data_IF_710155771949
#
_entry.id   IF_710155771949
#
_cell.length_a   1.000
_cell.length_b   1.000
_cell.length_c   1.000
_cell.angle_alpha   90.00
_cell.angle_beta   90.00
_cell.angle_gamma   90.00
#
_symmetry.space_group_name_H-M   'P 1'
#
loop_
_entity.id
_entity.type
_entity.pdbx_description
1 polymer ?
#
# COMPACT_ATOMS: atom_id res chain seq x y z
N UNK A 1 -6.66 3.95 16.75
CA UNK A 1 -5.79 2.18 18.05
C UNK A 1 -5.55 0.96 17.08
N UNK A 2 -5.43 1.54 15.86
CA UNK A 2 -5.89 -0.03 14.68
C UNK A 2 -4.73 -0.98 15.15
N UNK A 3 -3.55 -0.90 14.90
CA UNK A 3 -2.63 -1.58 14.85
C UNK A 3 -2.51 -2.18 16.38
N UNK A 4 -2.85 -1.24 17.89
CA UNK A 4 -2.48 -1.60 18.62
C UNK A 4 -3.83 -2.05 19.39
N UNK A 5 -4.80 -2.18 18.52
CA UNK A 5 -6.28 -2.62 18.95
C UNK A 5 -6.59 -4.02 19.05
N UNK A 6 -5.58 -4.79 18.60
CA UNK A 6 -4.86 -6.32 18.57
C UNK A 6 -3.83 -6.59 19.95
N UNK A 7 -4.41 -7.62 21.01
CA UNK A 7 -3.98 -8.22 21.68
C UNK A 7 -2.89 -8.45 21.55
N UNK A 8 -1.48 -8.23 22.52
CA UNK A 8 -0.02 -8.75 22.32
C UNK A 8 0.70 -7.79 21.14
N UNK A 9 0.37 -6.79 21.02
CA UNK A 9 1.13 -5.48 20.57
C UNK A 9 0.60 -3.86 21.11
N UNK A 10 1.97 -3.14 20.77
CA UNK A 10 1.94 -1.87 21.30
C UNK A 10 2.92 -1.40 20.42
N UNK A 11 2.73 0.25 20.48
CA UNK A 11 3.46 1.27 19.49
C UNK A 11 3.90 2.39 20.09
N UNK A 12 4.52 3.22 18.99
CA UNK A 12 4.74 4.24 19.48
C UNK A 12 4.85 5.42 18.13
N UNK A 13 4.87 6.83 17.99
CA UNK A 13 5.48 7.60 17.16
C UNK A 13 5.92 8.50 17.92
N UNK A 14 6.91 9.09 17.30
CA UNK A 14 7.52 10.08 18.13
C UNK A 14 8.65 11.21 16.79
N UNK A 15 8.52 12.40 16.86
CA UNK A 15 9.58 13.10 16.54
C UNK A 15 11.16 12.94 16.72
N UNK A 16 12.20 12.56 15.86
CA UNK A 16 13.26 12.43 16.16
C UNK A 16 14.25 13.81 15.32
N UNK A 17 13.73 14.31 14.28
CA UNK A 17 13.82 15.43 13.60
C UNK A 17 14.60 15.15 12.04
N UNK A 18 14.26 14.12 11.89
CA UNK A 18 13.90 13.52 10.48
C UNK A 18 13.69 14.54 9.81
N UNK A 19 11.96 15.29 9.78
CA UNK A 19 11.12 15.78 9.15
C UNK A 19 11.83 17.52 9.73
N UNK A 20 12.01 18.60 8.64
CA UNK A 20 12.26 19.82 9.09
C UNK A 20 10.88 20.23 9.57
N UNK A 21 9.69 20.12 9.62
CA UNK A 21 8.77 20.40 9.91
C UNK A 21 8.31 20.15 11.49
N UNK A 22 8.81 19.09 11.96
CA UNK A 22 8.71 18.78 13.39
C UNK A 22 7.94 17.83 13.79
N UNK A 23 7.42 17.44 12.74
CA UNK A 23 6.22 16.34 12.55
C UNK A 23 6.68 15.28 12.91
N UNK A 24 5.88 14.14 14.07
CA UNK A 24 6.39 13.06 13.92
C UNK A 24 7.03 12.23 13.00
N UNK A 25 8.43 11.53 12.98
CA UNK A 25 9.02 10.86 11.54
C UNK A 25 9.50 9.45 11.93
N UNK A 26 9.37 9.28 13.16
CA UNK A 26 9.89 8.02 13.57
C UNK A 26 8.73 6.71 14.70
N UNK A 27 8.41 5.40 13.80
CA UNK A 27 7.74 4.79 14.23
C UNK A 27 8.23 3.44 15.01
N UNK A 28 7.55 2.59 16.23
CA UNK A 28 7.63 1.18 16.20
C UNK A 28 6.35 0.86 16.13
N UNK A 29 6.34 -0.54 15.92
CA UNK A 29 5.15 -1.41 16.51
C UNK A 29 6.09 -2.76 16.63
N UNK A 30 5.62 -3.16 18.28
CA UNK A 30 5.87 -4.44 18.99
C UNK A 30 5.35 -5.32 18.98
N UNK A 31 5.77 -6.55 18.67
CA UNK A 31 4.75 -8.06 19.09
C UNK A 31 5.16 -8.50 20.22
N UNK A 32 4.16 -8.22 21.53
CA UNK A 32 5.17 -8.68 23.01
C UNK A 32 3.90 -10.03 22.85
N UNK A 33 2.98 -10.51 21.95
CA UNK A 33 2.81 -12.00 22.06
C UNK A 33 3.03 -13.09 22.16
N UNK A 34 2.83 -13.96 22.61
CA UNK A 34 3.36 -15.46 22.55
C UNK A 34 3.90 -16.04 21.47
N UNK A 35 3.71 -15.49 20.42
CA UNK A 35 4.25 -15.69 18.85
C UNK A 35 4.45 -14.24 18.12
N UNK A 36 5.99 -14.66 17.17
CA UNK A 36 6.18 -13.56 16.55
C UNK A 36 6.13 -14.32 15.27
N UNK A 37 5.26 -14.59 14.42
CA UNK A 37 4.93 -15.19 13.02
C UNK A 37 4.91 -14.22 12.60
N UNK A 38 5.36 -14.11 11.25
CA UNK A 38 4.78 -13.20 10.61
C UNK A 38 4.93 -13.11 8.73
N UNK A 39 4.37 -12.68 8.00
CA UNK A 39 5.17 -12.58 6.44
C UNK A 39 4.98 -11.22 6.31
N UNK A 40 5.87 -11.11 4.92
CA UNK A 40 6.12 -9.63 4.52
C UNK A 40 6.34 -9.63 2.90
N UNK A 41 5.65 -8.98 2.47
CA UNK A 41 6.07 -9.11 1.21
C UNK A 41 6.80 -7.19 0.68
N UNK A 42 7.28 -7.18 -0.15
CA UNK A 42 8.02 -6.49 -0.34
C UNK A 42 8.36 -5.96 -2.06
N UNK A 43 8.28 -4.64 -2.43
CA UNK A 43 8.65 -3.86 -3.51
C UNK A 43 9.23 -5.15 -4.61
N UNK A 44 8.63 -5.43 -5.82
CA UNK A 44 9.43 -5.80 -7.04
C UNK A 44 10.39 -4.98 -7.84
N UNK A 45 9.98 -3.78 -7.57
CA UNK A 45 11.36 -2.97 -8.01
C UNK A 45 12.89 -4.01 -7.93
N UNK A 46 13.20 -3.31 -8.70
CA UNK A 46 15.08 -4.28 -8.87
C UNK A 46 15.93 -3.40 -7.99
N UNK A 47 15.64 -1.60 -7.84
CA UNK A 47 16.62 -1.16 -7.48
C UNK A 47 16.19 -0.20 -6.07
N UNK A 48 15.58 -1.91 -4.77
CA UNK A 48 15.76 -2.14 -3.65
C UNK A 48 16.39 -1.14 -2.64
N UNK A 49 16.00 -0.29 -1.87
CA UNK A 49 16.38 0.51 -0.58
C UNK A 49 16.82 0.07 0.14
N UNK A 50 17.58 0.44 0.93
CA UNK A 50 18.63 -0.28 2.06
C UNK A 50 17.47 -1.17 2.97
N UNK A 51 16.71 -0.69 3.55
CA UNK A 51 15.98 -1.20 4.25
C UNK A 51 15.22 -2.40 3.64
N UNK A 52 15.06 -2.14 2.73
CA UNK A 52 14.71 -3.68 2.04
C UNK A 52 15.55 -4.32 2.18
N UNK A 53 16.99 -3.85 1.72
CA UNK A 53 17.96 -5.45 1.20
C UNK A 53 18.38 -5.73 2.21
N UNK A 54 18.13 -5.35 4.20
CA UNK A 54 18.25 -5.74 5.24
C UNK A 54 17.37 -6.66 5.71
N UNK A 55 16.07 -6.51 5.10
CA UNK A 55 14.73 -7.23 6.02
C UNK A 55 14.35 -7.97 5.16
N UNK A 56 14.19 -7.91 3.77
CA UNK A 56 14.32 -9.25 2.92
C UNK A 56 14.53 -10.57 3.62
N UNK A 57 15.89 -10.51 3.32
CA UNK A 57 16.31 -12.15 3.70
C UNK A 57 15.86 -12.40 5.20
N UNK A 58 15.85 -11.99 5.61
CA UNK A 58 15.38 -11.69 7.63
C UNK A 58 14.52 -12.13 7.74
N UNK A 59 13.16 -12.07 7.42
CA UNK A 59 11.98 -12.04 7.49
C UNK A 59 11.56 -13.21 6.65
N UNK A 60 11.98 -13.75 5.78
CA UNK A 60 12.03 -14.94 4.81
C UNK A 60 11.83 -16.33 5.97
N UNK A 61 11.91 -16.39 7.39
CA UNK A 61 11.84 -17.46 8.23
C UNK A 61 10.09 -17.40 9.01
N UNK A 62 9.45 -15.78 8.66
CA UNK A 62 8.51 -15.63 8.53
C UNK A 62 8.09 -15.40 10.50
N UNK A 63 9.45 -14.69 10.74
CA UNK A 63 9.63 -14.42 12.76
C UNK A 63 9.76 -12.59 12.22
N UNK A 64 8.93 -12.04 13.10
CA UNK A 64 9.12 -10.59 13.43
C UNK A 64 8.73 -10.05 14.59
N UNK A 65 9.53 -10.00 15.47
CA UNK A 65 9.44 -9.28 16.77
C UNK A 65 8.87 -7.67 16.78
N UNK A 66 9.59 -7.10 15.98
CA UNK A 66 9.56 -5.36 16.29
C UNK A 66 9.56 -5.02 14.48
N UNK A 67 8.73 -3.96 14.20
CA UNK A 67 8.87 -3.24 12.70
C UNK A 67 9.32 -1.71 13.24
N UNK A 68 10.55 -1.59 13.17
CA UNK A 68 10.37 0.35 12.95
C UNK A 68 10.40 0.63 11.63
N UNK A 69 10.32 2.15 11.32
CA UNK A 69 9.91 2.74 10.57
C UNK A 69 9.85 4.58 10.73
N UNK A 70 10.72 4.95 9.55
CA UNK A 70 11.54 6.00 9.65
C UNK A 70 10.21 7.09 8.42
N UNK A 71 10.01 8.21 8.36
CA UNK A 71 9.93 8.88 7.12
C UNK A 71 10.60 9.92 7.32
N UNK A 72 10.11 11.09 6.03
CA UNK A 72 11.48 11.54 5.78
C UNK A 72 12.39 11.29 4.80
N UNK A 73 13.18 10.07 5.05
CA UNK A 73 14.02 9.91 3.85
C UNK A 73 14.30 8.42 4.20
N UNK A 74 14.08 8.00 2.86
CA UNK A 74 14.09 6.72 1.83
C UNK A 74 14.94 5.81 1.97
N UNK A 75 16.35 6.40 2.60
CA UNK A 75 17.13 5.55 2.61
C UNK A 75 17.50 5.02 1.37
N UNK A 76 17.44 4.79 0.57
CA UNK A 76 17.47 4.71 -1.11
C UNK A 76 18.92 5.15 -1.78
N UNK A 77 19.58 4.54 -2.13
CA UNK A 77 20.82 4.73 -2.96
C UNK A 77 21.48 5.75 -2.40
N UNK A 78 21.93 5.30 -0.96
CA UNK A 78 23.28 5.78 -0.02
C UNK A 78 24.02 4.81 0.26
N UNK A 79 24.17 3.96 -0.84
CA UNK A 79 25.75 2.80 -0.91
C UNK A 79 25.59 1.99 0.63
N UNK A 80 26.74 1.85 1.23
CA UNK A 80 27.61 1.14 1.99
C UNK A 80 26.79 1.54 3.63
N UNK A 81 26.97 2.68 3.48
CA UNK A 81 26.39 3.63 4.51
C UNK A 81 25.25 3.65 4.50
N UNK A 82 24.67 3.91 3.82
CA UNK A 82 23.13 3.38 4.11
C UNK A 82 22.40 2.08 4.70
N UNK A 83 22.99 1.00 3.87
CA UNK A 83 22.75 0.12 4.20
C UNK A 83 23.24 -0.45 5.92
N UNK A 84 24.49 -0.15 6.17
CA UNK A 84 25.45 -0.23 7.65
C UNK A 84 24.13 0.85 8.94
N UNK A 85 23.48 2.23 8.54
CA UNK A 85 22.86 2.44 9.00
C UNK A 85 21.43 1.56 9.39
N UNK A 86 20.74 1.06 8.32
CA UNK A 86 19.55 0.41 8.42
C UNK A 86 19.89 -0.97 9.62
N UNK A 87 21.47 -1.64 9.51
CA UNK A 87 21.77 -2.58 10.33
C UNK A 87 21.87 -1.74 11.77
N UNK A 88 22.66 -0.99 11.84
CA UNK A 88 22.66 -0.11 13.45
C UNK A 88 21.32 0.16 13.74
N UNK A 89 20.58 0.52 13.17
CA UNK A 89 19.22 1.00 13.34
C UNK A 89 18.63 -0.38 14.30
N UNK A 90 18.39 -1.38 13.44
CA UNK A 90 17.95 -3.02 13.71
C UNK A 90 18.17 -3.21 15.34
N UNK A 91 19.89 -2.89 14.98
CA UNK A 91 20.52 -3.44 16.34
C UNK A 91 20.05 -3.08 17.26
N UNK A 92 19.78 -1.38 17.45
CA UNK A 92 19.89 -0.31 18.53
C UNK A 92 18.01 -1.21 19.08
N UNK A 93 17.21 -1.29 18.08
CA UNK A 93 15.47 -1.89 18.17
C UNK A 93 16.01 -2.99 18.99
N UNK A 94 16.71 -3.90 18.54
CA UNK A 94 16.86 -5.36 19.33
C UNK A 94 17.40 -5.40 20.64
N UNK A 95 18.58 -4.89 20.92
CA UNK A 95 18.89 -4.26 22.26
C UNK A 95 17.87 -3.75 23.41
N UNK A 96 17.04 -2.64 22.93
CA UNK A 96 16.14 -2.07 23.64
C UNK A 96 15.10 -3.00 23.62
N UNK A 97 14.42 -3.68 22.74
CA UNK A 97 13.29 -4.56 22.83
C UNK A 97 13.55 -6.16 23.50
N UNK A 98 14.95 -6.26 23.87
CA UNK A 98 15.34 -7.98 24.16
C UNK A 98 15.38 -9.09 23.25
N UNK A 99 15.36 -8.52 22.06
CA UNK A 99 15.67 -9.74 20.36
C UNK A 99 16.91 -9.93 20.08
N UNK A 100 16.40 -10.74 18.80
CA UNK A 100 17.63 -10.72 18.07
C UNK A 100 17.56 -9.50 16.72
N UNK A 101 18.38 -8.77 16.43
CA UNK A 101 18.31 -8.04 15.35
C UNK A 101 17.64 -8.47 13.83
N UNK A 102 18.15 -9.67 14.00
CA UNK A 102 17.40 -10.85 12.43
C UNK A 102 15.88 -10.75 12.70
N UNK A 103 14.91 -10.52 13.87
CA UNK A 103 13.72 -10.44 13.63
C UNK A 103 13.18 -9.08 13.96
N UNK A 104 13.78 -7.91 13.48
CA UNK A 104 13.43 -6.51 13.50
C UNK A 104 13.48 -6.54 11.57
N UNK A 105 11.92 -6.03 11.75
CA UNK A 105 11.68 -5.30 10.09
C UNK A 105 11.93 -3.78 10.10
N UNK A 106 12.91 -3.51 9.46
CA UNK A 106 13.62 -1.89 9.04
C UNK A 106 12.58 -1.77 7.85
N UNK A 107 11.68 -0.31 8.14
CA UNK A 107 11.25 0.42 6.90
C UNK A 107 11.85 1.77 6.76
N UNK A 108 11.84 2.29 5.99
CA UNK A 108 12.11 3.92 5.28
C UNK A 108 10.89 4.88 4.22
N UNK A 109 10.33 5.51 4.33
CA UNK A 109 9.93 6.44 3.36
C UNK A 109 10.46 7.71 3.71
N UNK A 110 10.38 8.45 2.25
CA UNK A 110 10.31 10.01 2.04
C UNK A 110 11.72 10.11 1.07
N UNK A 111 12.72 10.93 1.16
CA UNK A 111 13.60 11.60 -0.10
C UNK A 111 14.08 10.67 -0.30
N UNK A 112 14.60 10.16 -1.68
CA UNK A 112 15.38 9.45 -2.44
C UNK A 112 16.36 9.78 -2.47
N UNK A 113 18.14 8.95 -2.39
CA UNK A 113 19.48 9.52 -2.58
C UNK A 113 20.11 10.57 -1.07
N UNK A 114 19.21 10.84 -0.12
CA UNK A 114 19.06 11.74 1.14
C UNK A 114 19.95 10.34 2.12
N UNK A 115 20.31 10.88 3.35
CA UNK A 115 21.18 10.54 4.59
C UNK A 115 22.12 10.41 4.80
N UNK A 116 22.80 10.84 5.87
CA UNK A 116 24.16 11.07 6.00
C UNK A 116 24.42 10.79 7.59
N UNK A 117 25.42 11.46 8.47
CA UNK A 117 25.43 11.02 9.77
C UNK A 117 24.22 11.44 10.66
N UNK A 118 24.18 12.42 10.50
CA UNK A 118 22.93 13.31 11.18
C UNK A 118 21.50 12.30 11.15
N UNK A 119 21.47 11.78 9.68
CA UNK A 119 20.10 10.76 9.97
C UNK A 119 20.32 9.88 10.51
N UNK A 120 21.68 8.77 10.70
CA UNK A 120 22.46 7.55 11.17
C UNK A 120 22.07 8.07 12.82
N UNK A 121 22.39 9.33 13.17
CA UNK A 121 22.48 9.66 14.37
C UNK A 121 21.48 9.53 15.19
N UNK A 122 20.49 10.92 14.89
CA UNK A 122 18.93 10.65 14.52
C UNK A 122 17.96 9.44 15.17
N UNK A 123 18.36 8.46 14.71
CA UNK A 123 17.93 7.10 14.06
C UNK A 123 18.22 5.92 15.12
N UNK A 124 19.52 5.79 15.92
CA UNK A 124 19.80 5.24 16.40
C UNK A 124 19.86 5.75 17.56
N UNK A 125 20.58 6.85 18.21
CA UNK A 125 19.79 7.78 19.53
C UNK A 125 18.33 7.72 19.50
N UNK A 126 17.44 8.02 18.87
CA UNK A 126 15.79 8.16 18.93
C UNK A 126 15.42 6.97 19.63
N UNK A 127 16.09 5.14 19.43
CA UNK A 127 15.34 4.30 19.39
C UNK A 127 15.03 3.77 20.98
N UNK A 128 15.82 4.29 22.08
CA UNK A 128 15.65 3.84 23.34
C UNK A 128 14.66 4.33 24.08
N UNK A 129 13.86 5.82 23.73
CA UNK A 129 13.39 6.70 23.73
C UNK A 129 11.91 6.50 23.19
N UNK A 130 12.05 6.24 21.88
CA UNK A 130 10.74 5.38 21.49
C UNK A 130 10.24 4.10 21.74
N UNK A 131 11.35 3.28 21.93
CA UNK A 131 10.35 2.13 22.68
C UNK A 131 10.09 1.90 23.98
N UNK A 132 10.83 3.28 24.80
CA UNK A 132 10.20 3.16 26.03
C UNK A 132 8.91 3.75 26.13
N UNK A 133 8.41 4.67 25.41
CA UNK A 133 7.62 5.26 25.05
C UNK A 133 6.01 4.45 24.64
N UNK A 134 6.29 3.03 24.09
CA UNK A 134 5.56 1.79 23.12
C UNK A 134 4.12 1.52 24.34
N UNK A 135 3.40 1.70 23.83
CA UNK A 135 2.28 1.14 24.44
C UNK A 135 0.90 0.77 23.86
N UNK A 136 -0.04 0.36 24.51
CA UNK A 136 -1.39 -0.23 23.93
C UNK A 136 -2.14 0.83 23.32
N UNK A 137 -2.22 2.22 23.72
CA UNK A 137 -2.99 3.35 22.99
C UNK A 137 -1.46 4.10 22.23
N UNK A 138 -0.68 3.62 21.61
CA UNK A 138 0.80 4.02 20.57
C UNK A 138 0.22 3.99 19.12
N UNK A 139 -0.90 3.42 19.05
CA UNK A 139 -1.42 2.92 17.34
C UNK A 139 -1.40 4.08 16.93
N UNK A 140 -2.31 4.81 17.47
CA UNK A 140 -2.52 6.12 16.20
C UNK A 140 -1.44 7.29 16.17
N UNK A 141 -0.26 7.47 17.24
CA UNK A 141 1.00 8.23 16.92
C UNK A 141 1.82 7.48 15.82
N UNK A 142 1.78 6.16 15.88
CA UNK A 142 2.31 5.51 14.99
C UNK A 142 2.52 5.18 13.59
N UNK A 143 0.79 5.65 13.44
CA UNK A 143 0.36 5.85 12.01
C UNK A 143 0.59 7.46 11.61
N UNK A 144 0.54 8.10 13.05
CA UNK A 144 0.78 9.69 11.83
C UNK A 144 2.25 9.77 11.40
N UNK A 145 3.20 9.05 12.42
CA UNK A 145 5.11 8.88 12.70
C UNK A 145 5.04 8.68 11.36
N UNK A 146 4.59 7.71 10.12
CA UNK A 146 5.14 6.95 8.95
C UNK A 146 4.45 7.87 7.46
N UNK A 147 3.93 8.78 8.16
CA UNK A 147 3.35 10.06 7.08
C UNK A 147 4.59 10.69 6.21
N UNK A 148 4.73 11.04 4.92
CA UNK A 148 5.21 11.64 3.99
C UNK A 148 4.19 12.75 3.14
N UNK A 149 3.55 12.54 2.35
CA UNK A 149 3.11 13.67 1.77
C UNK A 149 1.41 13.64 2.54
N UNK A 150 1.09 12.10 2.46
CA UNK A 150 0.05 11.96 3.17
C UNK A 150 -0.88 13.05 3.78
N UNK A 151 -1.90 13.77 3.43
CA UNK A 151 -2.98 14.66 4.60
C UNK A 151 -3.44 13.56 5.15
N UNK A 152 -3.67 12.56 5.76
CA UNK A 152 -4.60 11.81 6.68
C UNK A 152 -3.48 10.71 6.82
N UNK A 153 -3.89 10.53 8.33
CA UNK A 153 -3.62 8.70 8.49
C UNK A 153 -4.60 7.97 8.12
N UNK A 154 -3.85 6.66 7.56
CA UNK A 154 -4.92 5.41 7.16
C UNK A 154 -4.82 4.21 8.02
N UNK A 155 -6.02 4.06 8.60
CA UNK A 155 -6.13 2.90 9.81
C UNK A 155 -7.44 1.72 9.41
N UNK A 156 -7.38 1.19 9.65
CA UNK A 156 -8.44 -0.18 9.07
C UNK A 156 -8.41 -1.12 10.43
N UNK A 157 -9.32 -1.41 10.67
CA UNK A 157 -9.77 -2.32 12.00
C UNK A 157 -10.95 -3.57 11.74
N UNK A 158 -10.61 -4.96 11.86
CA UNK A 158 -12.33 -5.78 11.15
C UNK A 158 -11.61 -7.14 12.51
N UNK A 159 -13.09 -7.98 12.85
CA UNK A 159 -12.93 -8.50 13.57
C UNK A 159 -13.37 -9.63 12.98
N UNK A 160 -12.61 -11.23 13.44
CA UNK A 160 -13.18 -12.23 12.86
C UNK A 160 -13.88 -13.03 13.84
N UNK A 161 -13.54 -14.51 13.53
CA UNK A 161 -14.25 -15.38 14.66
C UNK A 161 -13.14 -15.76 15.99
N UNK A 162 -13.35 -14.60 16.96
CA UNK A 162 -12.22 -14.94 18.13
C UNK A 162 -10.81 -14.44 17.79
N UNK A 163 -10.44 -13.39 17.18
CA UNK A 163 -9.32 -12.93 16.56
C UNK A 163 -9.94 -11.38 15.99
N UNK A 164 -8.96 -10.36 16.12
CA UNK A 164 -8.84 -8.95 15.59
C UNK A 164 -8.00 -8.91 14.39
N UNK A 165 -8.28 -8.19 13.47
CA UNK A 165 -7.09 -7.64 12.31
C UNK A 165 -6.76 -6.07 12.27
N UNK A 166 -5.82 -5.19 12.75
CA UNK A 166 -5.96 -3.95 12.65
C UNK A 166 -4.30 -3.84 11.89
N UNK A 167 -4.72 -2.45 11.12
CA UNK A 167 -4.03 -1.83 10.16
C UNK A 167 -3.81 -0.51 10.08
N UNK A 168 -2.57 0.07 9.85
CA UNK A 168 -2.29 1.05 9.36
C UNK A 168 -1.11 1.09 8.11
N UNK A 169 -1.81 2.24 7.44
CA UNK A 169 -0.68 1.88 6.13
C UNK A 169 -0.43 4.01 5.51
N UNK A 170 0.94 3.93 5.03
CA UNK A 170 1.16 5.42 4.77
C UNK A 170 1.34 5.48 2.92
N UNK A 171 0.81 6.20 1.69
CA UNK A 171 1.29 6.80 0.74
C UNK A 171 0.13 7.55 0.03
N UNK A 172 0.66 8.55 -0.71
CA UNK A 172 0.11 9.65 -1.35
C UNK A 172 0.94 9.28 -2.99
N UNK A 173 1.97 9.46 -2.92
CA UNK A 173 2.70 9.19 -4.33
C UNK A 173 3.40 8.55 -4.84
N UNK A 174 3.76 7.96 -5.77
CA UNK A 174 4.68 6.64 -6.51
C UNK A 174 3.53 4.88 -6.37
N UNK A 175 2.19 5.41 -6.00
CA UNK A 175 1.34 4.84 -5.86
C UNK A 175 1.02 3.73 -7.63
N UNK A 176 1.64 2.83 -7.59
CA UNK A 176 1.57 2.12 -8.58
C UNK A 176 1.69 0.61 -8.61
N UNK A 177 1.50 -0.56 -9.65
CA UNK A 177 1.63 -2.23 -9.16
C UNK A 177 2.74 -2.72 -8.81
N UNK A 178 2.63 -3.51 -7.92
CA UNK A 178 3.43 -4.13 -7.53
C UNK A 178 4.24 -3.89 -6.33
N UNK A 179 3.41 -3.21 -5.22
CA UNK A 179 3.30 -2.86 -3.91
C UNK A 179 3.84 -1.07 -4.65
N UNK A 180 3.43 0.35 -3.89
CA UNK A 180 3.32 1.83 -4.78
C UNK A 180 4.55 2.08 -3.14
N UNK A 181 4.76 3.20 -3.07
CA UNK A 181 5.12 3.84 -1.89
C UNK A 181 4.55 4.01 -0.77
N UNK A 182 4.36 2.76 -0.41
CA UNK A 182 3.63 2.52 0.97
C UNK A 182 3.94 1.35 1.76
N UNK A 183 3.79 1.95 3.32
CA UNK A 183 4.58 0.97 3.93
C UNK A 183 3.21 1.18 4.76
N UNK A 184 2.94 -0.43 4.94
CA UNK A 184 1.98 -0.91 5.93
C UNK A 184 2.30 -1.85 6.42
N UNK A 185 1.73 -1.69 8.19
CA UNK A 185 1.73 -2.80 8.85
C UNK A 185 0.45 -3.30 9.26
N UNK A 186 0.40 -4.43 9.26
CA UNK A 186 -0.69 -5.25 9.51
C UNK A 186 -0.57 -6.11 10.86
N UNK A 187 -1.57 -5.93 12.12
CA UNK A 187 -1.21 -7.23 13.13
C UNK A 187 -2.56 -7.57 13.44
N UNK A 188 -2.16 -9.03 13.79
CA UNK A 188 -3.34 -9.93 13.86
C UNK A 188 -3.12 -10.63 15.11
N UNK A 189 -4.34 -10.93 15.92
CA UNK A 189 -3.92 -12.19 17.24
C UNK A 189 -4.31 -13.52 17.14
N UNK A 190 -4.40 -13.93 15.48
CA UNK A 190 -5.29 -14.74 15.05
C UNK A 190 -3.78 -15.96 15.45
N UNK A 191 -4.13 -17.03 15.94
CA UNK A 191 -2.87 -18.12 15.92
C UNK A 191 -2.94 -19.00 14.36
N UNK A 192 -2.28 -18.55 13.06
CA UNK A 192 -1.43 -18.94 12.05
C UNK A 192 0.33 -19.73 11.72
N UNK A 193 0.25 -19.81 10.61
CA UNK A 193 1.47 -20.55 10.79
C UNK A 193 2.62 -19.41 10.20
N UNK A 194 3.22 -19.41 9.56
CA UNK A 194 3.97 -18.41 8.76
C UNK A 194 3.53 -18.60 7.88
N UNK A 195 3.57 -19.95 7.32
CA UNK A 195 3.22 -20.16 5.84
C UNK A 195 1.78 -19.70 5.46
N UNK A 196 0.87 -19.86 6.49
CA UNK A 196 -0.72 -19.49 6.12
C UNK A 196 -0.63 -17.93 6.04
N UNK A 197 0.31 -17.23 6.78
CA UNK A 197 -0.35 -15.81 6.83
C UNK A 197 0.43 -15.18 5.42
N UNK A 198 1.77 -15.95 5.14
CA UNK A 198 2.07 -15.69 3.80
C UNK A 198 0.83 -15.75 2.84
N UNK A 199 0.87 -17.36 2.10
CA UNK A 199 -0.53 -17.47 1.29
C UNK A 199 -1.76 -16.47 1.63
N UNK A 200 -2.23 -16.21 2.74
CA UNK A 200 -2.77 -15.17 2.72
C UNK A 200 -2.63 -13.55 2.97
N UNK A 201 -1.64 -13.26 3.20
CA UNK A 201 -1.16 -12.12 2.63
C UNK A 201 -1.03 -11.50 0.86
N UNK A 202 -0.12 -12.94 0.39
CA UNK A 202 -0.05 -12.52 -1.17
C UNK A 202 -1.65 -12.57 -1.55
N UNK A 203 -2.44 -13.29 -1.51
CA UNK A 203 -3.60 -13.46 -1.62
C UNK A 203 -4.51 -12.16 -1.31
N UNK A 204 -4.37 -11.40 -0.15
CA UNK A 204 -4.93 -10.21 -0.38
C UNK A 204 -4.36 -9.11 -0.63
N UNK A 205 -3.25 -9.30 -0.85
CA UNK A 205 -2.23 -8.16 -1.83
C UNK A 205 -2.49 -8.52 -3.07
N UNK A 206 -2.86 -9.05 -3.29
CA UNK A 206 -2.99 -9.26 -4.83
C UNK A 206 -4.09 -8.77 -5.73
N UNK A 207 -5.11 -8.65 -5.01
CA UNK A 207 -6.56 -8.13 -4.84
C UNK A 207 -6.58 -6.70 -4.04
N UNK A 208 -5.24 -6.12 -3.70
CA UNK A 208 -5.71 -5.06 -2.98
C UNK A 208 -4.66 -3.99 -3.60
N UNK A 209 -3.46 -3.89 -3.15
CA UNK A 209 -2.26 -3.13 -3.35
C UNK A 209 -1.88 -3.03 -4.70
N UNK A 210 -1.82 -4.49 -4.91
CA UNK A 210 -1.37 -4.83 -6.29
C UNK A 210 -2.20 -4.32 -7.53
N UNK A 211 -3.52 -3.71 -6.91
CA UNK A 211 -4.56 -3.09 -7.97
C UNK A 211 -4.42 -1.67 -7.76
N UNK A 212 -4.23 -0.78 -6.91
CA UNK A 212 -3.72 0.33 -6.74
C UNK A 212 -2.62 0.78 -7.70
N UNK A 213 -3.07 1.78 -8.78
CA UNK A 213 -2.15 2.46 -10.03
C UNK A 213 -2.77 3.41 -10.46
N UNK A 214 -2.14 4.83 -9.18
CA UNK A 214 -2.62 5.85 -9.52
C UNK A 214 -1.55 6.52 -10.43
N UNK A 215 -0.47 6.47 -10.32
CA UNK A 215 0.71 7.17 -11.58
C UNK A 215 1.77 6.69 -11.64
N UNK A 216 1.47 5.26 -11.95
CA UNK A 216 2.28 4.31 -12.89
C UNK A 216 3.82 4.63 -12.26
N UNK A 217 4.12 4.97 -11.17
CA UNK A 217 5.93 4.85 -10.49
C UNK A 217 5.61 3.88 -9.59
N UNK A 218 6.19 3.14 -9.66
CA UNK A 218 7.28 1.78 -8.14
C UNK A 218 8.19 2.70 -7.40
N UNK A 219 7.77 2.05 -6.49
CA UNK A 219 8.81 2.75 -5.56
C UNK A 219 9.91 1.40 -4.89
N UNK A 220 10.85 1.84 -4.34
CA UNK A 220 11.75 1.35 -3.70
C UNK A 220 11.55 0.97 -2.74
N UNK A 221 10.67 0.96 -1.65
CA UNK A 221 10.94 1.00 -0.33
C UNK A 221 9.48 0.15 -0.01
N UNK A 222 8.81 0.01 -0.65
CA UNK A 222 7.56 -0.74 -0.13
C UNK A 222 7.48 -2.15 0.34
N UNK A 223 6.77 -2.08 1.29
CA UNK A 223 6.60 -3.13 2.41
C UNK A 223 5.38 -2.76 3.07
N UNK A 224 4.52 -4.66 2.78
CA UNK A 224 3.11 -5.10 3.60
C UNK A 224 3.54 -6.16 4.55
N UNK A 225 3.79 -5.69 5.69
CA UNK A 225 3.95 -6.63 6.90
C UNK A 225 2.62 -7.02 7.61
N UNK A 226 2.33 -8.48 8.50
CA UNK A 226 1.64 -8.96 8.45
C UNK A 226 2.08 -10.24 10.05
N UNK A 227 2.32 -9.16 10.93
CA UNK A 227 2.59 -9.59 11.93
C UNK A 227 1.34 -9.98 12.92
N UNK A 228 1.40 -11.66 13.31
CA UNK A 228 0.77 -12.29 14.38
C UNK A 228 1.50 -12.51 16.18
N UNK A 229 0.53 -11.33 16.97
CA UNK A 229 1.32 -12.13 18.54
C UNK A 229 0.70 -13.68 18.78
N UNK A 230 -0.34 -14.32 18.04
CA UNK A 230 -1.19 -15.74 18.56
C UNK A 230 -1.55 -15.73 19.94
N UNK A 231 -1.76 -14.89 20.16
CA UNK A 231 -2.69 -14.62 21.57
C UNK A 231 -4.46 -14.65 21.53
N UNK A 232 -5.40 -14.56 20.50
CA UNK A 232 -6.14 -15.01 20.14
C UNK A 232 -6.41 -16.51 19.64
N UNK A 233 -7.66 -16.66 18.99
CA UNK A 233 -7.79 -17.87 18.80
C UNK A 233 -7.23 -18.42 17.65
N UNK A 234 -7.33 -19.65 17.32
CA UNK A 234 -6.71 -20.42 15.77
C UNK A 234 -7.87 -19.86 14.77
N UNK A 235 -7.57 -19.40 13.64
CA UNK A 235 -8.31 -18.79 12.75
C UNK A 235 -8.87 -20.25 11.56
N UNK A 236 -9.44 -20.36 10.80
CA UNK A 236 -9.96 -21.15 9.61
C UNK A 236 -9.23 -19.80 8.43
N UNK A 237 -7.99 -20.61 7.80
CA UNK A 237 -7.11 -19.62 7.12
C UNK A 237 -7.94 -19.17 5.36
N UNK A 238 -9.43 -19.70 5.53
CA UNK A 238 -9.88 -18.97 4.34
C UNK A 238 -10.69 -17.62 4.88
N UNK A 239 -11.42 -18.14 5.66
CA UNK A 239 -12.01 -16.81 6.64
C UNK A 239 -11.40 -15.59 7.04
N UNK A 240 -10.45 -15.75 7.19
CA UNK A 240 -9.04 -15.16 7.84
C UNK A 240 -8.20 -14.38 6.39
N UNK A 241 -8.26 -15.14 5.39
CA UNK A 241 -7.66 -14.68 3.98
C UNK A 241 -8.78 -13.73 3.61
N UNK A 242 -10.01 -14.14 3.75
CA UNK A 242 -10.62 -13.19 2.76
C UNK A 242 -11.41 -11.54 3.87
N UNK A 243 -11.06 -11.68 5.69
CA UNK A 243 -11.32 -10.96 6.51
C UNK A 243 -9.80 -9.58 5.62
N UNK A 244 -8.43 -10.46 5.62
CA UNK A 244 -7.87 -9.37 5.63
C UNK A 244 -7.96 -9.19 4.12
N UNK A 245 -8.06 -9.33 3.11
CA UNK A 245 -8.41 -8.86 1.35
C UNK A 245 -9.28 -7.80 1.69
N UNK A 246 -10.63 -7.70 2.67
CA UNK A 246 -11.02 -6.87 2.98
C UNK A 246 -10.73 -5.70 3.58
N UNK A 247 -9.97 -6.00 4.75
CA UNK A 247 -9.02 -4.74 5.25
C UNK A 247 -8.19 -4.32 4.04
N UNK A 248 -7.12 -4.91 3.53
CA UNK A 248 -6.06 -4.36 2.74
C UNK A 248 -6.98 -3.85 1.12
N UNK A 249 -8.35 -4.33 1.10
CA UNK A 249 -8.78 -3.35 0.06
C UNK A 249 -9.65 -2.16 0.96
N UNK A 250 -9.95 -2.05 1.94
CA UNK A 250 -10.17 -0.70 2.52
C UNK A 250 -8.99 0.15 3.12
N UNK A 251 -7.72 -0.19 3.26
CA UNK A 251 -6.27 0.65 3.30
C UNK A 251 -5.87 0.98 1.33
N UNK A 252 -6.33 -0.14 0.62
CA UNK A 252 -5.91 0.58 -0.23
C UNK A 252 -7.09 1.83 -1.10
N UNK A 253 -8.08 1.58 -0.95
CA UNK A 253 -9.56 3.29 -1.19
C UNK A 253 -8.39 4.44 -0.55
N UNK A 254 -8.32 4.21 0.71
CA UNK A 254 -7.77 5.18 1.68
C UNK A 254 -6.66 5.72 1.30
N UNK A 255 -5.28 4.75 0.76
CA UNK A 255 -4.60 5.36 -0.21
C UNK A 255 -5.09 6.08 -1.37
N UNK A 256 -5.87 5.83 -2.11
CA UNK A 256 -6.33 6.28 -3.63
C UNK A 256 -6.55 7.18 -3.23
N UNK A 257 -7.23 7.61 -2.10
CA UNK A 257 -8.54 9.04 -2.10
C UNK A 257 -7.41 10.03 -1.55
N UNK A 258 -6.08 9.72 -0.84
CA UNK A 258 -5.36 10.71 -0.65
C UNK A 258 -4.31 10.53 -1.33
N UNK A 259 -4.39 10.43 -2.79
CA UNK A 259 -3.09 10.06 -4.03
C UNK A 259 -2.88 11.48 -4.03
N UNK A 260 -1.57 12.33 -4.61
CA UNK A 260 -1.30 13.47 -4.83
C UNK A 260 -2.06 13.58 -5.49
N UNK A 261 -2.48 15.06 -5.54
CA UNK A 261 -3.06 15.61 -6.11
C UNK A 261 -4.71 15.77 -7.03
N UNK A 262 -4.35 14.37 -6.86
CA UNK A 262 -6.27 13.59 -6.95
C UNK A 262 -7.58 14.20 -6.73
N UNK A 263 -8.55 14.91 -7.58
CA UNK A 263 -9.75 15.37 -7.49
C UNK A 263 -10.88 13.79 -7.53
N UNK A 264 -10.43 12.98 -8.38
CA UNK A 264 -11.40 12.41 -8.39
C UNK A 264 -10.98 10.52 -8.23
N UNK A 265 -11.37 9.85 -7.29
CA UNK A 265 -11.36 8.19 -6.83
C UNK A 265 -12.01 7.23 -8.15
N UNK A 266 -10.88 6.44 -8.73
CA UNK A 266 -11.53 6.01 -9.82
C UNK A 266 -11.31 4.24 -10.02
N UNK A 267 -12.35 3.53 -10.08
CA UNK A 267 -12.64 2.26 -9.95
C UNK A 267 -13.30 1.72 -11.07
N UNK A 268 -11.49 0.68 -12.15
CA UNK A 268 -11.94 0.56 -13.47
C UNK A 268 -12.09 -0.88 -13.21
N UNK A 269 -13.08 -1.32 -13.25
CA UNK A 269 -13.89 -2.96 -13.41
C UNK A 269 -13.90 -3.32 -15.03
N UNK A 270 -12.51 -4.08 -15.12
CA UNK A 270 -12.72 -4.98 -16.05
C UNK A 270 -13.54 -6.57 -16.07
N UNK A 271 -14.64 -6.39 -16.68
CA UNK A 271 -15.48 -7.82 -16.73
C UNK A 271 -15.61 -8.93 -18.15
N UNK A 272 -15.75 -9.99 -18.07
CA UNK A 272 -15.89 -11.18 -19.05
C UNK A 272 -14.82 -11.04 -19.88
N UNK A 273 -13.52 -11.20 -19.21
CA UNK A 273 -12.80 -11.37 -19.38
C UNK A 273 -12.35 -12.83 -19.22
N UNK A 274 -11.57 -13.78 -20.18
CA UNK A 274 -10.98 -15.17 -20.27
C UNK A 274 -10.35 -15.73 -19.28
N UNK A 275 -9.04 -14.19 -18.21
CA UNK A 275 -8.86 -14.83 -17.14
C UNK A 275 -8.59 -13.82 -16.49
N UNK A 276 -8.51 -13.18 -14.99
CA UNK A 276 -8.07 -12.56 -13.71
C UNK A 276 -7.01 -11.68 -14.17
N UNK A 277 -6.17 -12.55 -15.31
CA UNK A 277 -4.71 -11.69 -15.51
C UNK A 277 -5.03 -11.01 -16.85
N UNK A 278 -5.65 -11.05 -18.13
CA UNK A 278 -6.36 -10.79 -19.11
C UNK A 278 -7.52 -9.30 -18.47
N UNK A 279 -8.03 -9.53 -17.70
CA UNK A 279 -8.78 -8.09 -16.88
C UNK A 279 -7.98 -7.12 -16.33
N UNK A 280 -6.90 -7.53 -15.23
CA UNK A 280 -5.99 -7.14 -15.03
C UNK A 280 -4.77 -6.00 -15.93
N UNK A 281 -4.55 -6.90 -17.38
CA UNK A 281 -3.59 -6.26 -17.81
C UNK A 281 -4.35 -5.28 -18.64
N UNK A 282 -5.77 -5.45 -19.07
CA UNK A 282 -7.09 -4.38 -19.59
C UNK A 282 -7.08 -3.39 -19.03
N UNK A 283 -7.07 -3.31 -17.42
CA UNK A 283 -7.77 -2.63 -16.57
C UNK A 283 -6.31 -1.16 -16.28
N UNK A 284 -5.03 -1.87 -16.34
CA UNK A 284 -3.65 -1.46 -16.15
C UNK A 284 -3.42 -0.62 -17.04
N UNK A 285 -3.60 -1.13 -18.25
CA UNK A 285 -3.74 -0.33 -19.83
C UNK A 285 -4.14 0.62 -19.80
N UNK A 286 -5.54 1.00 -19.33
CA UNK A 286 -6.28 1.80 -19.39
C UNK A 286 -6.40 3.03 -18.05
N UNK A 287 -5.92 2.15 -16.57
CA UNK A 287 -5.34 3.34 -15.55
C UNK A 287 -3.92 3.88 -16.02
N UNK A 288 -3.13 3.12 -16.36
CA UNK A 288 -1.66 4.17 -17.38
C UNK A 288 -2.14 5.36 -18.33
N UNK A 289 -2.89 5.48 -18.91
CA UNK A 289 -3.26 6.62 -19.76
C UNK A 289 -3.35 7.95 -19.58
N UNK A 290 -2.51 8.93 -20.00
CA UNK A 290 -2.66 9.84 -19.48
C UNK A 290 -3.93 10.20 -20.24
N UNK A 291 -4.36 9.95 -21.58
CA UNK A 291 -5.62 10.53 -21.92
C UNK A 291 -6.78 10.39 -21.53
N UNK A 292 -6.87 9.18 -21.22
CA UNK A 292 -8.25 8.86 -20.32
C UNK A 292 -8.11 9.61 -18.66
N UNK A 293 -6.74 9.92 -18.22
CA UNK A 293 -6.93 10.21 -16.74
C UNK A 293 -7.20 11.65 -16.54
N UNK A 294 -6.80 12.42 -17.94
CA UNK A 294 -7.01 14.14 -18.36
C UNK A 294 -8.45 14.44 -19.02
N UNK A 295 -9.30 13.27 -19.36
CA UNK A 295 -10.59 12.85 -19.58
C UNK A 295 -10.99 12.97 -18.19
N UNK A 296 -11.08 12.19 -16.98
CA UNK A 296 -11.77 12.18 -16.10
C UNK A 296 -11.57 13.26 -15.48
N UNK A 297 -10.68 14.16 -15.05
CA UNK A 297 -10.18 15.21 -14.73
C UNK A 297 -11.17 16.27 -15.00
N UNK A 298 -11.57 16.28 -16.50
CA UNK A 298 -12.39 17.16 -17.38
C UNK A 298 -13.85 16.95 -16.95
N UNK A 299 -14.18 15.60 -16.66
CA UNK A 299 -15.13 14.85 -16.29
C UNK A 299 -16.00 14.57 -17.84
N UNK A 300 -15.36 13.93 -18.76
CA UNK A 300 -15.70 13.95 -20.24
C UNK A 300 -15.68 12.21 -20.21
N UNK A 301 -16.25 11.58 -20.37
CA UNK A 301 -16.88 10.44 -20.21
C UNK A 301 -16.39 9.95 -21.28
N UNK A 302 -15.34 9.82 -21.82
CA UNK A 302 -14.78 9.95 -22.78
C UNK A 302 -14.49 8.15 -23.73
N UNK A 303 -15.60 7.02 -23.65
CA UNK A 303 -14.84 5.43 -23.93
C UNK A 303 -14.10 5.63 -25.18
N UNK A 304 -14.06 6.29 -26.07
CA UNK A 304 -13.27 6.02 -27.81
C UNK A 304 -11.94 6.26 -27.22
N UNK A 305 -11.46 7.12 -25.88
CA UNK A 305 -9.92 7.31 -25.26
C UNK A 305 -9.48 5.53 -24.17
N UNK A 306 -11.00 5.02 -23.76
CA UNK A 306 -10.59 4.37 -23.18
C UNK A 306 -10.05 2.98 -23.93
N UNK A 307 -11.41 2.55 -25.19
CA UNK A 307 -10.63 1.28 -25.91
C UNK A 307 -9.38 1.27 -26.74
N UNK A 308 -9.32 2.52 -27.05
CA UNK A 308 -7.75 2.85 -27.47
C UNK A 308 -7.00 2.22 -26.60
N UNK A 309 -6.88 2.23 -25.51
CA UNK A 309 -6.33 1.88 -24.45
C UNK A 309 -6.24 0.50 -24.22
N UNK A 310 -7.48 -0.07 -24.31
CA UNK A 310 -7.54 -1.36 -23.82
C UNK A 310 -7.19 -2.08 -25.44
N UNK A 311 -7.21 -1.69 -26.33
CA UNK A 311 -6.65 -1.92 -27.78
C UNK A 311 -4.61 -2.09 -27.50
N UNK A 312 -4.41 -2.04 -26.63
CA UNK A 312 -2.71 -2.10 -26.41
C UNK A 312 -2.64 -3.24 -25.14
N UNK A 313 -3.40 -3.91 -24.40
CA UNK A 313 -3.39 -4.76 -23.66
C UNK A 313 -3.13 -6.01 -24.19
N UNK A 314 -2.15 -6.59 -24.00
CA UNK A 314 -1.73 -8.13 -24.09
C UNK A 314 -2.83 -8.95 -23.46
N UNK A 315 -4.53 -9.10 -23.81
CA UNK A 315 -5.28 -9.80 -23.55
C UNK A 315 -6.13 -10.41 -24.41
N UNK A 316 -6.62 -11.25 -24.51
CA UNK A 316 -7.79 -11.75 -25.28
C UNK A 316 -8.84 -11.49 -25.07
N UNK A 317 -9.39 -10.96 -26.59
CA UNK A 317 -10.97 -10.37 -26.22
C UNK A 317 -11.16 -9.95 -27.97
N UNK A 318 -12.05 -10.09 -28.22
CA UNK A 318 -12.94 -9.50 -29.32
C UNK A 318 -12.87 -7.92 -29.46
N UNK A 319 -12.02 -7.42 -30.56
CA UNK A 319 -11.93 -5.33 -30.54
C UNK A 319 -13.51 -5.53 -30.75
N UNK A 320 -14.38 -6.27 -31.33
CA UNK A 320 -15.12 -5.48 -32.08
C UNK A 320 -16.54 -5.82 -31.04
N UNK A 321 -16.62 -6.57 -30.02
CA UNK A 321 -17.50 -6.63 -29.14
C UNK A 321 -17.11 -6.39 -27.71
N UNK A 322 -16.59 -4.99 -27.68
CA UNK A 322 -16.89 -4.13 -26.50
C UNK A 322 -17.42 -3.56 -25.93
N UNK A 323 -17.60 -3.15 -24.69
CA UNK A 323 -18.85 -2.26 -23.79
C UNK A 323 -18.27 -1.66 -22.84
N UNK A 324 -18.74 -0.01 -22.61
CA UNK A 324 -18.17 0.61 -21.62
C UNK A 324 -19.20 1.24 -21.08
N UNK A 325 -19.14 1.76 -19.97
CA UNK A 325 -19.61 2.11 -18.67
C UNK A 325 -19.54 2.88 -17.75
N UNK A 326 -19.67 4.64 -17.64
CA UNK A 326 -19.37 5.66 -16.71
C UNK A 326 -20.21 5.41 -15.95
N UNK A 327 -20.12 5.23 -14.10
CA UNK A 327 -21.14 5.89 -13.33
C UNK A 327 -22.85 4.94 -13.66
N UNK A 328 -22.46 3.45 -14.51
CA UNK A 328 -23.43 2.71 -14.33
C UNK A 328 -24.24 3.58 -16.14
N UNK A 329 -24.07 4.40 -16.94
CA UNK A 329 -24.35 4.49 -18.04
C UNK A 329 -23.15 3.78 -19.38
N UNK A 330 -24.49 2.99 -19.97
CA UNK A 330 -23.50 2.15 -20.70
C UNK A 330 -23.27 3.54 -22.31
N UNK A 331 -22.17 4.06 -22.21
CA UNK A 331 -22.01 4.76 -23.17
C UNK A 331 -21.74 4.27 -24.53
N UNK A 332 -20.91 2.92 -24.72
CA UNK A 332 -20.59 2.02 -26.14
C UNK A 332 -21.22 0.45 -25.30
N UNK A 333 -21.81 0.44 -26.72
CA UNK A 333 -22.03 -0.82 -26.61
C UNK A 333 -21.67 -1.87 -27.87
N UNK A 334 -20.78 -2.66 -28.30
CA UNK A 334 -20.40 -3.65 -28.89
C UNK A 334 -19.48 -1.96 -29.53
N UNK A 335 -18.51 -1.73 -29.38
CA UNK A 335 -17.65 -1.08 -29.91
C UNK A 335 -18.31 0.09 -30.97
N UNK A 336 -19.60 0.44 -30.57
CA UNK A 336 -20.73 2.07 -30.87
C UNK A 336 -20.84 2.40 -30.07
N UNK A 337 -21.63 3.97 -30.04
CA UNK A 337 -22.08 4.59 -29.06
C UNK A 337 -23.26 4.30 -28.61
N UNK A 338 -23.67 4.09 -27.83
CA UNK A 338 -25.05 3.64 -26.87
C UNK A 338 -25.86 4.91 -26.44
N UNK A 339 -25.48 4.66 -25.17
CA UNK A 339 -26.25 5.91 -24.44
C UNK A 339 -25.68 7.34 -24.64
N UNK A 340 -26.20 8.26 -24.42
CA UNK A 340 -26.54 9.61 -24.12
C UNK A 340 -25.24 9.87 -22.92
N UNK A 341 -23.89 10.47 -23.45
CA UNK A 341 -22.94 10.49 -22.33
C UNK A 341 -23.28 11.98 -21.70
N UNK A 342 -23.97 12.60 -21.68
CA UNK A 342 -24.79 13.79 -21.36
C UNK A 342 -25.47 13.53 -19.80
N UNK A 343 -25.69 11.83 -19.93
CA UNK A 343 -26.95 11.19 -18.77
C UNK A 343 -25.38 10.71 -17.36
N UNK A 344 -24.37 10.62 -17.40
CA UNK A 344 -23.38 10.21 -17.01
C UNK A 344 -23.22 11.25 -15.89
N UNK A 345 -23.32 11.28 -14.71
CA UNK A 345 -22.98 12.35 -13.47
C UNK A 345 -21.79 11.72 -13.00
N UNK A 346 -20.74 13.05 -12.56
CA UNK A 346 -19.34 12.89 -12.36
C UNK A 346 -19.81 13.32 -10.42
N UNK A 347 -18.95 12.83 -9.32
CA UNK A 347 -19.02 12.81 -8.03
C UNK A 347 -17.23 12.26 -7.97
N UNK A 348 -16.85 12.50 -6.69
CA UNK A 348 -15.67 12.50 -6.00
C UNK A 348 -14.93 10.99 -6.82
N UNK A 349 -16.24 10.13 -6.75
CA UNK A 349 -15.88 8.57 -6.98
C UNK A 349 -16.33 8.06 -8.47
N UNK A 350 -15.22 7.84 -9.87
CA UNK A 350 -15.82 7.75 -11.09
C UNK A 350 -15.90 5.97 -11.27
N UNK A 351 -16.69 5.32 -11.63
CA UNK A 351 -16.51 3.90 -11.71
C UNK A 351 -16.93 4.19 -13.12
N UNK A 352 -15.67 3.06 -13.68
CA UNK A 352 -15.77 2.97 -15.12
C UNK A 352 -15.41 1.31 -15.22
N UNK A 353 -17.17 0.59 -15.92
CA UNK A 353 -17.29 -0.95 -16.05
C UNK A 353 -16.85 -0.77 -17.74
N UNK A 354 -15.60 -2.04 -18.06
CA UNK A 354 -15.36 -2.24 -19.60
C UNK A 354 -15.55 -3.85 -19.54
N UNK A 355 -16.86 -4.09 -20.61
CA UNK A 355 -16.97 -5.58 -20.29
C UNK A 355 -16.38 -5.95 -22.07
N UNK A 356 -15.46 -7.57 -21.85
CA UNK A 356 -14.67 -8.10 -23.00
C UNK A 356 -14.89 -8.70 -23.67
N UNK A 357 -16.88 -9.29 -23.07
CA UNK A 357 -17.67 -10.09 -23.81
C UNK A 357 -16.97 -11.24 -24.24
N UNK A 358 -15.73 -12.02 -23.31
CA UNK A 358 -15.05 -12.85 -23.68
C UNK A 358 -14.97 -13.90 -23.07
N UNK A 359 -15.04 -13.71 -21.67
CA UNK A 359 -15.14 -15.00 -20.88
C UNK A 359 -16.41 -14.75 -19.28
N UNK A 360 -15.91 -14.87 -17.97
CA UNK A 360 -16.93 -14.67 -17.44
C UNK A 360 -15.95 -14.34 -16.01
N UNK A 361 -14.41 -13.93 -16.24
CA UNK A 361 -13.52 -13.48 -15.14
C UNK A 361 -13.94 -11.92 -15.05
N UNK A 362 -13.62 -11.35 -13.57
CA UNK A 362 -12.87 -9.72 -13.54
C UNK A 362 -12.20 -9.72 -12.65
N UNK A 363 -11.98 -7.98 -12.79
CA UNK A 363 -11.00 -7.94 -12.04
C UNK A 363 -11.21 -6.38 -12.03
N UNK A 364 -10.78 -5.74 -11.03
CA UNK A 364 -11.10 -4.04 -10.52
C UNK A 364 -9.84 -3.59 -10.32
N UNK A 365 -8.88 -1.84 -10.89
CA UNK A 365 -8.25 -1.28 -10.53
C UNK A 365 -7.96 -0.04 -10.06
N UNK A 366 -7.61 0.39 -9.34
CA UNK A 366 -7.59 1.49 -8.31
C UNK A 366 -6.79 2.52 -8.82
N UNK A 367 -7.34 3.69 -9.32
CA UNK A 367 -6.65 4.65 -9.58
C UNK A 367 -7.06 6.12 -9.30
N UNK A 368 -6.12 7.05 -10.33
CA UNK A 368 -6.65 8.90 -9.80
C UNK A 368 -6.77 9.40 -11.49
N UNK A 369 -7.63 9.97 -11.48
CA UNK A 369 -7.31 10.87 -12.31
C UNK A 369 -6.13 11.59 -12.55
N UNK A 370 -5.70 12.52 -13.53
CA UNK A 370 -4.10 13.36 -13.84
C UNK A 370 -4.93 14.94 -13.56
N UNK A 371 -4.49 15.84 -12.81
CA UNK A 371 -5.07 17.16 -12.88
C UNK A 371 -3.66 18.28 -12.57
N UNK A 372 -3.95 19.51 -13.06
CA UNK A 372 -3.06 20.29 -12.65
C UNK A 372 -2.13 20.19 -11.13
N UNK A 373 -3.16 19.64 -10.31
CA UNK A 373 -2.40 19.91 -8.83
C UNK A 373 -1.52 19.00 -8.54
N UNK A 374 -1.36 17.24 -9.12
CA UNK A 374 -0.55 16.50 -9.24
C UNK A 374 0.56 16.91 -9.91
N UNK A 375 0.72 17.91 -10.92
CA UNK A 375 2.16 18.37 -11.36
C UNK A 375 2.53 19.43 -10.54
N UNK A 376 1.87 20.53 -9.50
CA UNK A 376 2.32 21.49 -8.78
C UNK A 376 2.81 20.59 -7.87
N UNK A 377 2.36 19.88 -7.10
CA UNK A 377 2.75 19.29 -5.63
C UNK A 377 4.15 18.70 -6.30
N UNK A 378 3.86 17.63 -7.16
CA UNK A 378 5.15 16.65 -7.49
C UNK A 378 6.49 17.93 -8.30
N UNK A 379 6.02 19.26 -8.63
CA UNK A 379 7.10 19.98 -9.09
C UNK A 379 7.74 20.85 -8.58
N UNK A 380 7.12 21.29 -7.00
CA UNK A 380 7.38 22.59 -6.06
C UNK A 380 7.72 21.76 -5.11
N UNK A 381 7.58 20.47 -4.45
CA UNK A 381 8.07 19.79 -3.42
C UNK A 381 9.67 18.73 -3.92
N UNK A 382 10.38 19.46 -3.19
CA UNK A 382 11.49 18.02 -2.91
C UNK A 382 11.15 17.45 -1.90
N UNK A 383 10.43 16.38 -2.45
CA UNK A 383 9.81 14.89 -1.86
C UNK A 383 10.43 14.06 -2.05
#
# INVERSE_FOLDING_TARGET
>A
MSVTAVPGFRAAGTSVGIKPTGKKDFAVVINDGPSMNAAVVYTSNKCKANPVKWSQPRTSDGQVRAAIINSGCANCFTGDFGFETTKLTAHAVADAVGCNADDVLVCSTGLIGTGGEDFRSRLVEGVPGLVESASAEGGSDAAEAILTTDSVSKEALAEGTGYTIGAMAKGAGMLAPSLATMIVVITTDAKLSPEQLDRALRSATAKSFDRLDSDGCQSTNDTVALLSSGAGAEADEAEFTALLTEVCTDLARQLMADAEGAAHDVEITVTGAVSEDDAVEVGRAVSRSNLVKTALAGEDPNWGRVLAQVGTADAKFDPENLDVSFNGVQVCRATAPHEDAAKVKFGRTITIEINLNSGQTEATIFTNDLTHEYVTENSSAAS
#
